data_IF_087390544095
#
_entry.id   IF_087390544095
#
_cell.length_a   1.000
_cell.length_b   1.000
_cell.length_c   1.000
_cell.angle_alpha   90.00
_cell.angle_beta   90.00
_cell.angle_gamma   90.00
#
_symmetry.space_group_name_H-M   'P 1'
#
loop_
_entity.id
_entity.type
_entity.pdbx_description
1 polymer ?
#
# COMPACT_ATOMS: atom_id res chain seq x y z
N UNK A 1 1.73 9.95 2.16
CA UNK A 1 1.57 10.58 1.55
C UNK A 1 2.50 11.03 0.21
N UNK A 2 3.38 10.61 -0.06
CA UNK A 2 4.15 10.76 -1.41
C UNK A 2 4.67 12.29 -1.20
N UNK A 3 4.60 13.22 -0.06
CA UNK A 3 4.95 14.65 -0.44
C UNK A 3 6.50 14.47 0.16
N UNK A 4 7.52 15.82 0.02
CA UNK A 4 8.63 15.99 0.70
C UNK A 4 7.81 17.02 1.97
N UNK A 5 8.64 17.08 3.02
CA UNK A 5 8.40 17.60 4.81
C UNK A 5 7.64 18.50 4.32
N UNK A 6 8.60 19.60 3.91
CA UNK A 6 7.91 20.87 3.97
C UNK A 6 6.64 21.38 2.85
N UNK A 7 6.05 19.98 2.15
CA UNK A 7 5.05 20.01 1.67
C UNK A 7 3.69 19.52 2.52
N UNK A 8 4.32 18.86 3.42
CA UNK A 8 3.42 18.49 4.64
C UNK A 8 2.03 19.39 5.29
N UNK A 9 0.75 18.98 5.20
CA UNK A 9 -0.33 19.71 5.97
C UNK A 9 0.21 19.28 7.61
N UNK A 10 -0.32 20.35 8.01
CA UNK A 10 -0.20 20.12 9.55
C UNK A 10 -1.52 18.76 9.75
N UNK A 11 -2.27 18.87 9.11
CA UNK A 11 -3.13 17.12 9.41
C UNK A 11 -2.31 15.84 8.97
N UNK A 12 -1.24 16.07 8.09
CA UNK A 12 -0.41 15.07 7.47
C UNK A 12 0.57 14.85 8.58
N UNK A 13 1.79 15.71 8.64
CA UNK A 13 2.52 15.73 9.89
C UNK A 13 1.55 15.20 11.18
N UNK A 14 0.63 15.51 11.90
CA UNK A 14 0.11 15.32 13.13
C UNK A 14 0.15 13.66 13.07
N UNK A 15 -0.51 12.93 11.73
CA UNK A 15 -0.41 11.80 11.56
C UNK A 15 0.58 11.09 11.89
N UNK A 16 1.97 11.35 11.21
CA UNK A 16 3.23 10.80 11.39
C UNK A 16 3.99 11.21 12.95
N UNK A 17 3.68 12.38 13.36
CA UNK A 17 4.24 12.36 14.67
C UNK A 17 3.17 11.29 15.35
N UNK A 18 1.91 10.85 15.49
CA UNK A 18 1.68 10.40 16.01
C UNK A 18 2.06 8.52 15.78
N UNK A 19 2.73 8.38 14.87
CA UNK A 19 3.34 6.53 14.65
C UNK A 19 3.67 5.62 15.68
N UNK A 20 5.06 6.81 15.91
CA UNK A 20 6.31 6.29 17.04
C UNK A 20 5.55 5.76 18.14
N UNK A 21 4.41 6.26 18.65
CA UNK A 21 3.49 5.71 19.87
C UNK A 21 3.02 4.18 19.47
N UNK A 22 2.82 3.47 18.69
CA UNK A 22 2.18 2.30 18.52
C UNK A 22 2.17 2.23 16.96
N UNK A 23 2.99 2.28 16.25
CA UNK A 23 3.16 2.23 14.49
C UNK A 23 2.46 1.37 13.98
N UNK A 24 2.32 -0.39 14.66
CA UNK A 24 1.42 -1.41 14.17
C UNK A 24 -0.22 -0.53 14.33
N UNK A 25 -0.63 -0.17 15.07
CA UNK A 25 -2.01 0.51 15.64
C UNK A 25 -2.36 1.54 14.91
N UNK A 26 -1.22 2.46 14.87
CA UNK A 26 -1.22 4.33 14.25
C UNK A 26 -1.06 3.92 12.69
N UNK A 27 -0.85 2.95 11.95
CA UNK A 27 -0.42 3.07 10.50
C UNK A 27 -2.02 3.69 10.17
N UNK A 28 -1.89 4.37 9.29
CA UNK A 28 -2.83 4.67 8.40
C UNK A 28 -3.15 3.86 6.86
N UNK A 29 -2.35 2.75 6.87
CA UNK A 29 -2.33 2.07 6.02
C UNK A 29 -3.25 0.63 6.38
N UNK A 30 -2.60 0.29 7.98
CA UNK A 30 -3.53 -0.59 8.51
C UNK A 30 -5.56 -0.55 8.96
N UNK A 31 -5.61 0.68 9.79
CA UNK A 31 -6.34 1.41 10.38
C UNK A 31 -6.40 3.28 10.27
N UNK A 32 -6.83 3.48 9.45
CA UNK A 32 -7.65 5.15 9.01
C UNK A 32 -7.97 5.55 10.69
N UNK A 33 -9.29 4.64 11.00
CA UNK A 33 -9.96 5.60 12.15
C UNK A 33 -8.61 5.72 13.24
N UNK A 34 -7.98 4.55 13.78
CA UNK A 34 -7.16 4.69 14.80
C UNK A 34 -5.93 5.69 14.78
N UNK A 35 -5.20 5.90 13.02
CA UNK A 35 -4.55 7.02 13.00
C UNK A 35 -5.14 8.31 12.85
N UNK A 36 -6.59 8.56 13.05
CA UNK A 36 -7.12 9.84 12.99
C UNK A 36 -7.39 10.28 14.43
N UNK A 37 -8.03 9.62 15.44
CA UNK A 37 -7.73 9.55 16.75
C UNK A 37 -6.65 9.98 17.35
N UNK A 38 -5.64 9.57 17.05
CA UNK A 38 -4.55 9.69 17.42
C UNK A 38 -3.66 11.00 16.84
N UNK A 39 -4.03 11.54 15.69
CA UNK A 39 -3.79 12.43 14.58
C UNK A 39 -4.58 13.72 15.52
N UNK A 40 -5.97 13.51 16.08
CA UNK A 40 -6.81 14.96 16.62
C UNK A 40 -6.14 15.42 17.97
N UNK A 41 -5.69 14.10 18.96
CA UNK A 41 -4.52 14.17 20.15
C UNK A 41 -3.92 15.18 19.62
N UNK A 42 -2.77 14.98 18.68
CA UNK A 42 -1.35 15.33 18.30
C UNK A 42 -1.36 17.02 18.08
N UNK A 43 -3.13 17.05 17.39
CA UNK A 43 -3.41 18.36 16.63
C UNK A 43 -3.78 19.40 18.05
N UNK A 44 -4.95 18.51 18.90
CA UNK A 44 -5.26 19.13 20.23
C UNK A 44 -3.62 19.64 21.35
N UNK A 45 -2.57 19.18 21.06
CA UNK A 45 -1.26 19.28 21.72
C UNK A 45 -0.51 20.49 20.67
N UNK A 46 -0.36 20.31 19.82
CA UNK A 46 0.24 21.31 18.77
C UNK A 46 -0.40 22.74 18.59
N UNK A 47 -2.29 22.71 18.82
CA UNK A 47 -3.07 24.00 18.87
C UNK A 47 -2.59 24.58 20.91
N UNK A 48 -2.67 23.63 21.80
CA UNK A 48 -2.33 23.86 23.28
C UNK A 48 -1.06 24.72 23.25
N UNK A 49 -0.35 24.29 22.27
CA UNK A 49 1.47 24.51 22.41
C UNK A 49 1.33 26.15 21.47
N UNK A 50 0.61 26.38 20.82
CA UNK A 50 0.56 27.88 20.19
C UNK A 50 1.07 27.24 18.49
N UNK A 51 1.25 26.31 18.27
CA UNK A 51 2.20 25.98 17.29
C UNK A 51 0.97 26.22 16.22
N UNK A 52 -0.43 26.19 16.30
CA UNK A 52 -1.45 26.14 15.28
C UNK A 52 -2.38 27.15 15.93
N UNK A 53 -2.92 28.50 15.21
CA UNK A 53 -3.90 29.25 15.55
C UNK A 53 -5.23 28.36 15.66
N UNK A 54 -6.70 29.19 16.16
CA UNK A 54 -7.66 27.69 16.24
C UNK A 54 -8.49 27.87 15.18
N UNK A 55 -8.30 28.67 13.75
CA UNK A 55 -8.62 28.53 12.73
C UNK A 55 -7.55 27.56 11.29
N UNK A 56 -6.37 27.32 12.44
CA UNK A 56 -5.36 26.29 11.66
C UNK A 56 -5.86 24.68 12.54
N UNK A 57 -6.26 24.72 13.50
CA UNK A 57 -6.29 23.74 14.13
C UNK A 57 -7.90 23.13 13.97
N UNK A 58 -8.65 23.69 13.40
CA UNK A 58 -9.95 23.25 13.11
C UNK A 58 -10.29 22.91 11.39
N UNK A 59 -9.35 23.52 10.66
CA UNK A 59 -8.86 23.32 9.10
C UNK A 59 -8.24 22.35 9.35
N UNK A 60 -7.47 21.99 10.16
CA UNK A 60 -6.05 20.30 9.75
C UNK A 60 -7.12 19.28 10.53
N UNK A 61 -8.42 19.62 11.17
CA UNK A 61 -9.18 18.86 11.50
C UNK A 61 -9.95 18.14 10.73
N UNK A 62 -10.35 19.21 9.61
CA UNK A 62 -11.86 18.77 9.04
C UNK A 62 -10.79 18.42 7.49
N UNK A 63 -9.19 18.45 7.50
CA UNK A 63 -8.89 18.17 6.12
C UNK A 63 -9.43 16.30 6.36
N UNK A 64 -9.76 16.18 4.54
CA UNK A 64 -9.17 14.42 4.41
C UNK A 64 -8.34 14.34 4.16
N UNK A 65 -7.86 13.11 4.91
CA UNK A 65 -6.28 12.34 4.77
C UNK A 65 -6.17 11.39 3.48
N UNK A 66 -5.64 11.81 2.32
CA UNK A 66 -5.01 11.30 1.46
C UNK A 66 -4.03 10.01 2.04
N UNK A 67 -3.95 8.68 1.77
CA UNK A 67 -2.89 7.93 2.03
C UNK A 67 -2.59 7.00 0.45
N UNK A 68 -1.20 7.43 0.05
CA UNK A 68 -0.81 7.19 -0.90
C UNK A 68 -0.24 5.73 -0.26
N UNK A 69 -1.14 4.44 -1.26
CA UNK A 69 -0.83 2.99 -0.89
C UNK A 69 0.32 2.51 -2.07
N UNK A 70 0.63 1.37 -1.70
CA UNK A 70 1.73 1.34 -2.48
C UNK A 70 1.22 -0.03 -3.97
N UNK A 71 0.04 0.04 -4.00
CA UNK A 71 -1.05 -0.60 -4.95
C UNK A 71 -1.66 0.31 -5.40
N UNK A 72 -1.71 1.85 -5.62
CA UNK A 72 -2.47 3.00 -5.96
C UNK A 72 -2.12 3.77 -7.17
N UNK A 73 -0.39 3.31 -6.96
CA UNK A 73 -0.34 4.67 -7.59
C UNK A 73 0.34 4.15 -9.27
N UNK A 74 -0.24 4.64 -10.17
CA UNK A 74 0.88 4.74 -11.45
C UNK A 74 2.08 5.47 -10.93
N UNK A 75 2.86 4.81 -10.24
CA UNK A 75 4.02 5.60 -9.98
C UNK A 75 5.09 5.11 -11.28
N UNK A 76 5.80 5.77 -11.88
CA UNK A 76 5.99 5.64 -13.29
C UNK A 76 7.64 4.11 -13.18
N UNK A 77 7.68 4.22 -11.79
CA UNK A 77 8.60 3.25 -11.30
C UNK A 77 8.47 2.09 -11.17
N UNK A 78 6.78 1.62 -11.17
CA UNK A 78 6.66 0.17 -10.89
C UNK A 78 5.45 -0.41 -12.12
N UNK A 79 5.61 0.50 -13.39
CA UNK A 79 4.78 0.22 -14.28
C UNK A 79 5.46 -1.07 -15.09
N UNK A 80 6.45 -1.55 -15.32
CA UNK A 80 6.38 -2.73 -15.62
C UNK A 80 6.60 -3.83 -14.76
N UNK A 81 6.10 -5.02 -15.26
CA UNK A 81 5.76 -6.40 -14.58
C UNK A 81 7.16 -7.19 -14.69
N UNK A 82 7.49 -6.13 -13.67
CA UNK A 82 9.34 -6.97 -12.98
C UNK A 82 9.31 -7.30 -11.86
N UNK A 83 8.24 -7.92 -11.43
CA UNK A 83 8.35 -8.99 -10.22
C UNK A 83 9.48 -9.74 -9.91
N UNK A 84 9.56 -10.78 -11.12
CA UNK A 84 10.51 -11.92 -11.12
C UNK A 84 12.20 -11.27 -11.69
N UNK A 85 12.08 -9.84 -12.46
CA UNK A 85 13.62 -9.46 -12.41
C UNK A 85 13.80 -8.74 -11.15
N UNK A 86 13.08 -7.91 -10.67
CA UNK A 86 13.48 -7.90 -9.19
C UNK A 86 13.91 -8.35 -8.29
N UNK A 87 12.93 -8.96 -7.92
CA UNK A 87 13.30 -10.44 -7.06
C UNK A 87 14.97 -11.21 -7.14
N UNK A 88 15.19 -11.73 -8.78
CA UNK A 88 16.42 -12.26 -8.97
C UNK A 88 17.80 -10.59 -8.57
N UNK A 89 17.48 -9.33 -8.89
CA UNK A 89 18.30 -8.67 -8.83
C UNK A 89 18.36 -8.19 -7.15
N UNK A 90 17.17 -8.64 -6.31
CA UNK A 90 17.47 -8.63 -4.79
C UNK A 90 17.96 -9.58 -4.12
N UNK A 91 18.19 -10.81 -4.73
CA UNK A 91 18.95 -12.51 -4.09
C UNK A 91 20.56 -12.31 -4.42
N UNK A 92 20.79 -11.59 -5.95
CA UNK A 92 22.01 -11.11 -6.36
C UNK A 92 22.62 -10.12 -5.47
N UNK A 93 21.79 -9.02 -5.13
CA UNK A 93 22.91 -7.92 -3.64
C UNK A 93 22.76 -8.54 -2.75
N UNK A 94 22.08 -9.57 -2.30
CA UNK A 94 22.10 -10.27 -0.74
C UNK A 94 22.90 -10.99 -0.76
N UNK A 95 23.02 -11.53 -1.84
CA UNK A 95 24.03 -12.70 -2.15
C UNK A 95 25.45 -12.23 -1.66
N UNK A 96 26.21 -10.97 -2.09
CA UNK A 96 26.93 -10.37 -1.62
C UNK A 96 26.88 -9.13 -0.94
N UNK A 97 26.29 -8.67 -0.26
CA UNK A 97 25.84 -7.48 0.75
C UNK A 97 24.85 -7.91 1.95
N UNK A 98 24.50 -9.42 1.54
CA UNK A 98 23.79 -9.88 2.74
C UNK A 98 22.64 -8.82 3.26
N UNK A 99 22.67 -8.67 4.94
CA UNK A 99 21.87 -8.12 5.40
C UNK A 99 22.22 -6.34 4.90
N UNK A 100 22.90 -6.06 4.74
CA UNK A 100 23.40 -4.88 4.56
C UNK A 100 22.90 -3.95 3.20
N UNK A 101 22.03 -5.58 1.88
CA UNK A 101 21.57 -4.73 1.12
C UNK A 101 20.06 -3.95 1.55
N UNK A 102 19.73 -4.68 2.72
CA UNK A 102 18.29 -3.61 3.03
C UNK A 102 18.68 -2.71 3.92
N UNK A 103 20.32 -2.02 4.16
CA UNK A 103 20.44 -0.69 5.01
C UNK A 103 20.65 -0.23 4.19
N UNK A 104 21.90 -0.27 3.38
CA UNK A 104 22.69 0.87 2.61
C UNK A 104 22.17 1.78 2.09
N UNK A 105 20.60 1.86 1.34
CA UNK A 105 20.58 2.65 -0.12
C UNK A 105 20.83 2.32 -1.01
N UNK A 106 21.28 0.87 -1.42
CA UNK A 106 21.80 0.79 -2.65
C UNK A 106 20.75 0.98 -4.10
N UNK A 107 21.31 1.87 -5.05
CA UNK A 107 20.77 1.91 -6.26
C UNK A 107 20.88 0.71 -7.05
N UNK A 108 20.17 -0.52 -7.95
CA UNK A 108 20.33 -1.33 -8.61
C UNK A 108 20.50 -0.94 -10.46
N UNK A 109 21.22 -0.80 -10.71
CA UNK A 109 20.36 -0.80 -12.56
C UNK A 109 20.57 -2.08 -12.75
N UNK A 110 19.45 -2.30 -13.68
CA UNK A 110 19.45 -3.85 -14.12
C UNK A 110 19.83 -3.27 -16.13
N UNK A 111 20.17 -4.75 -16.47
CA UNK A 111 20.04 -4.45 -18.15
C UNK A 111 18.54 -4.65 -19.17
N UNK A 112 17.62 -5.13 -17.99
CA UNK A 112 15.85 -5.18 -18.54
C UNK A 112 15.45 -3.65 -18.65
N UNK A 113 14.98 -4.03 -20.59
CA UNK A 113 14.29 -2.94 -20.88
C UNK A 113 12.76 -3.52 -20.23
N UNK A 114 12.05 -2.05 -20.20
CA UNK A 114 11.33 -2.45 -19.82
C UNK A 114 10.09 -2.17 -20.74
N UNK A 115 10.14 -2.01 -21.85
CA UNK A 115 9.07 -2.27 -22.79
C UNK A 115 9.53 -3.86 -23.14
N UNK A 116 10.46 -4.32 -23.46
CA UNK A 116 10.64 -5.75 -23.78
C UNK A 116 10.23 -6.56 -22.66
N UNK A 117 10.38 -6.24 -21.22
CA UNK A 117 9.78 -7.19 -20.02
C UNK A 117 8.05 -6.85 -20.19
N UNK A 118 7.73 -5.71 -20.81
CA UNK A 118 6.05 -6.06 -20.78
C UNK A 118 5.58 -6.32 -21.62
N UNK A 119 6.12 -6.63 -22.65
CA UNK A 119 5.89 -7.39 -23.81
C UNK A 119 6.03 -9.14 -23.59
N UNK A 120 7.05 -9.24 -22.98
CA UNK A 120 7.15 -10.72 -22.46
C UNK A 120 6.45 -11.03 -21.61
N UNK A 121 5.82 -10.29 -20.73
CA UNK A 121 4.89 -10.73 -19.65
C UNK A 121 3.11 -10.91 -20.54
N UNK A 122 2.67 -10.07 -20.86
CA UNK A 122 1.98 -9.91 -21.47
C UNK A 122 1.75 -11.09 -22.82
N UNK A 123 2.64 -11.49 -23.48
CA UNK A 123 2.82 -12.69 -24.63
C UNK A 123 2.65 -13.89 -23.68
N UNK A 124 3.69 -14.46 -22.26
CA UNK A 124 3.54 -15.25 -22.10
C UNK A 124 1.97 -15.24 -21.02
N UNK A 125 1.42 -14.28 -21.01
CA UNK A 125 0.08 -14.44 -19.90
C UNK A 125 -0.68 -14.77 -20.85
N UNK A 126 -0.43 -14.51 -22.24
CA UNK A 126 -1.97 -14.58 -23.23
C UNK A 126 -1.71 -15.97 -23.55
N UNK A 127 -0.20 -16.68 -23.68
CA UNK A 127 -0.31 -18.29 -24.52
C UNK A 127 -0.74 -18.80 -23.05
N UNK A 128 -0.28 -18.45 -22.26
CA UNK A 128 -0.92 -19.10 -20.76
C UNK A 128 -2.78 -19.60 -20.67
N UNK A 129 -2.92 -18.18 -20.31
CA UNK A 129 -4.78 -18.07 -20.76
C UNK A 129 -5.46 -18.81 -21.87
N UNK A 130 -4.63 -18.87 -22.90
CA UNK A 130 -5.26 -19.24 -24.47
C UNK A 130 -5.27 -21.22 -24.20
N UNK A 131 -3.91 -21.60 -23.59
CA UNK A 131 -3.70 -22.91 -22.92
C UNK A 131 -4.65 -23.55 -22.34
N UNK A 132 -4.82 -22.69 -20.78
CA UNK A 132 -5.85 -23.09 -19.64
C UNK A 132 -7.59 -23.43 -20.30
N UNK A 133 -7.82 -22.37 -21.41
CA UNK A 133 -9.04 -22.04 -21.93
C UNK A 133 -9.57 -23.49 -22.72
N UNK A 134 -8.55 -23.67 -23.22
CA UNK A 134 -8.46 -24.95 -24.17
C UNK A 134 -8.74 -26.31 -23.76
N UNK A 135 -8.48 -26.51 -22.01
CA UNK A 135 -8.97 -27.38 -21.39
C UNK A 135 -10.44 -27.62 -20.49
N UNK A 136 -10.40 -28.48 -20.39
CA UNK A 136 -12.03 -28.74 -19.75
C UNK A 136 -12.16 -28.31 -17.75
N UNK A 137 -12.68 -27.30 -17.55
CA UNK A 137 -12.61 -26.27 -16.35
C UNK A 137 -12.32 -27.37 -15.53
N UNK A 138 -11.23 -26.58 -14.58
CA UNK A 138 -10.30 -27.35 -13.43
C UNK A 138 -11.39 -27.90 -11.84
N UNK A 139 -12.18 -26.99 -12.17
CA UNK A 139 -13.01 -26.59 -10.95
C UNK A 139 -12.92 -25.10 -10.13
N UNK A 140 -13.62 -24.82 -9.07
CA UNK A 140 -12.96 -23.62 -8.49
C UNK A 140 -11.48 -24.02 -7.63
N UNK A 141 -10.68 -22.55 -7.49
CA UNK A 141 -9.58 -22.79 -6.93
C UNK A 141 -10.08 -22.86 -5.45
N UNK A 142 -10.98 -23.06 -4.64
CA UNK A 142 -11.72 -22.40 -2.98
C UNK A 142 -12.86 -22.93 -2.97
N UNK A 143 -13.37 -23.26 -1.80
CA UNK A 143 -14.93 -22.74 -1.71
C UNK A 143 -14.37 -22.00 -0.26
N UNK A 144 -15.85 -21.06 -0.36
CA UNK A 144 -16.19 -19.91 1.20
C UNK A 144 -17.34 -20.47 1.50
N UNK A 145 -17.44 -20.60 3.47
CA UNK A 145 -18.56 -21.13 3.72
C UNK A 145 -19.39 -19.86 3.90
N UNK A 146 -20.51 -20.04 3.45
CA UNK A 146 -21.42 -18.38 3.96
C UNK A 146 -22.23 -18.64 5.45
N UNK A 147 -21.51 -17.58 5.71
CA UNK A 147 -22.33 -17.48 7.41
C UNK A 147 -24.21 -17.28 7.13
N UNK A 148 -24.77 -17.50 7.92
CA UNK A 148 -26.09 -17.64 8.00
C UNK A 148 -26.58 -16.68 8.28
N UNK A 149 -27.65 -15.77 7.13
CA UNK A 149 -28.71 -14.56 6.77
C UNK A 149 -27.36 -13.75 6.35
N UNK A 150 -26.48 -13.80 5.60
CA UNK A 150 -25.55 -13.27 4.53
C UNK A 150 -26.60 -12.24 3.61
N UNK A 151 -27.18 -13.16 2.86
CA UNK A 151 -28.03 -12.66 1.77
C UNK A 151 -29.27 -11.20 2.37
N UNK A 152 -29.41 -11.34 3.74
CA UNK A 152 -29.37 -9.73 4.00
C UNK A 152 -28.89 -8.94 4.87
N UNK A 153 -27.48 -8.84 4.51
CA UNK A 153 -26.31 -8.10 5.07
C UNK A 153 -25.33 -7.94 3.64
N UNK A 154 -25.75 -6.93 3.31
CA UNK A 154 -24.84 -6.95 1.78
C UNK A 154 -23.25 -6.20 2.30
N UNK A 155 -22.88 -5.53 3.66
CA UNK A 155 -21.94 -5.51 3.93
C UNK A 155 -21.07 -6.28 4.05
N UNK A 156 -21.60 -7.58 5.13
CA UNK A 156 -21.00 -8.69 5.40
C UNK A 156 -20.25 -9.60 4.08
N UNK A 157 -21.20 -9.63 3.11
CA UNK A 157 -20.65 -10.30 1.79
C UNK A 157 -19.77 -9.63 1.61
N UNK A 158 -19.31 -8.11 0.83
CA UNK A 158 -18.58 -7.30 0.66
C UNK A 158 -16.99 -7.61 1.43
N UNK A 159 -17.46 -7.66 2.90
CA UNK A 159 -15.82 -7.76 3.90
C UNK A 159 -15.70 -9.84 3.61
N UNK A 160 -16.28 -10.05 3.48
CA UNK A 160 -16.04 -11.85 3.08
C UNK A 160 -15.08 -11.43 1.53
N UNK A 161 -15.91 -11.15 0.76
CA UNK A 161 -14.71 -11.06 -0.46
C UNK A 161 -13.39 -10.21 -0.43
N UNK A 162 -13.18 -9.41 0.50
CA UNK A 162 -12.26 -8.57 0.58
C UNK A 162 -11.10 -9.45 1.87
N UNK A 163 -11.57 -10.58 2.15
CA UNK A 163 -10.75 -11.26 3.51
C UNK A 163 -10.00 -12.79 2.62
N UNK A 164 -10.00 -12.40 0.99
CA UNK A 164 -9.65 -13.62 0.44
C UNK A 164 -8.33 -13.76 0.97
N UNK A 165 -7.40 -14.59 0.52
CA UNK A 165 -5.94 -14.75 0.71
C UNK A 165 -5.42 -14.80 -0.57
#
# INVERSE_FOLDING_TARGET
FGKSLDQLTPAEAAVLAGIPKAPSRFNPISSLPDAQIRQHYVLGRMHALGELTDAQYQQALAQPLVIRSPGNDDTPGYAAHGEYPAELARQLVYSVFQQQTYTRGLDVYTTINSKDQAAAYAALRKSLIGYTLQRPYGGPSGQVTLPENIQNDPKALDDLDQRRP
#
